data_IF_156873791758
#
_entry.id   IF_156873791758
#
_cell.length_a   1.000
_cell.length_b   1.000
_cell.length_c   1.000
_cell.angle_alpha   90.00
_cell.angle_beta   90.00
_cell.angle_gamma   90.00
#
_symmetry.space_group_name_H-M   'P 1'
#
loop_
_entity.id
_entity.type
_entity.pdbx_description
1 polymer ?
#
# COMPACT_ATOMS: atom_id res chain seq x y z
N UNK A 1 3.20 70.97 37.44
CA UNK A 1 3.52 70.66 38.83
C UNK A 1 2.91 69.13 39.05
N UNK A 2 4.03 67.88 38.82
CA UNK A 2 4.11 66.90 39.74
C UNK A 2 2.98 65.73 39.84
N UNK A 3 2.63 64.74 39.86
CA UNK A 3 3.69 63.87 40.39
C UNK A 3 3.51 62.23 39.15
N UNK A 4 4.42 61.60 39.50
CA UNK A 4 5.04 60.80 38.69
C UNK A 4 4.39 59.49 40.12
N UNK A 5 3.58 58.57 39.44
CA UNK A 5 3.76 56.99 40.55
C UNK A 5 3.51 55.98 39.41
N UNK A 6 4.98 55.35 39.43
CA UNK A 6 5.35 53.97 38.92
C UNK A 6 4.39 53.39 39.81
N UNK A 7 3.27 52.22 39.61
CA UNK A 7 3.24 51.16 39.93
C UNK A 7 3.52 49.64 39.43
N UNK A 8 4.37 49.51 39.61
CA UNK A 8 4.89 48.05 38.95
C UNK A 8 4.25 46.70 39.99
N UNK A 9 2.92 46.16 39.26
CA UNK A 9 2.14 44.80 39.64
C UNK A 9 2.67 43.76 38.83
N UNK A 10 3.40 43.18 39.44
CA UNK A 10 3.35 41.84 38.57
C UNK A 10 1.91 41.42 38.76
N UNK A 11 1.85 40.58 37.46
CA UNK A 11 0.83 39.90 38.17
C UNK A 11 1.13 38.26 37.25
N UNK A 12 1.12 37.39 37.64
CA UNK A 12 1.25 35.55 37.32
C UNK A 12 0.19 35.80 36.29
N UNK A 13 1.21 35.10 35.48
CA UNK A 13 -0.01 33.57 34.50
C UNK A 13 -0.74 33.15 34.91
N UNK A 14 -2.16 33.35 34.28
CA UNK A 14 -3.15 31.99 34.27
C UNK A 14 -3.16 31.85 32.40
N UNK A 15 -2.13 31.20 31.71
CA UNK A 15 -2.14 30.77 30.50
C UNK A 15 -3.17 29.39 30.57
N UNK A 16 -4.20 29.92 30.36
CA UNK A 16 -5.61 29.18 30.40
C UNK A 16 -5.20 28.78 28.40
N UNK A 17 -4.22 27.24 28.37
CA UNK A 17 -4.19 26.74 27.30
C UNK A 17 -5.38 26.82 26.77
N UNK A 18 -5.70 27.10 26.27
CA UNK A 18 -7.18 26.75 25.23
C UNK A 18 -6.26 25.30 24.61
N UNK A 19 -6.98 24.20 25.57
CA UNK A 19 -7.18 23.24 24.53
C UNK A 19 -7.84 22.67 23.40
N UNK A 20 -7.21 23.71 22.19
CA UNK A 20 -8.46 22.94 20.78
C UNK A 20 -8.03 22.08 20.58
N UNK A 21 -8.70 20.84 20.41
CA UNK A 21 -8.82 19.96 20.00
C UNK A 21 -8.22 19.98 19.09
N UNK A 22 -7.20 19.31 18.76
CA UNK A 22 -6.56 18.71 17.45
C UNK A 22 -7.00 17.43 17.66
N UNK A 23 -8.15 17.51 17.16
CA UNK A 23 -8.80 15.68 16.70
C UNK A 23 -9.40 16.27 15.57
N UNK A 24 -9.22 16.78 14.56
CA UNK A 24 -9.68 16.56 13.22
C UNK A 24 -8.58 17.08 12.25
N UNK A 25 -7.60 16.07 12.15
CA UNK A 25 -6.97 15.56 10.77
C UNK A 25 -5.75 14.99 11.07
N UNK A 26 -6.32 13.63 11.72
CA UNK A 26 -5.71 12.66 11.20
C UNK A 26 -6.31 11.69 9.76
N UNK A 27 -6.17 12.55 8.55
CA UNK A 27 -6.36 11.86 7.10
C UNK A 27 -5.41 10.55 7.52
N UNK A 28 -6.24 9.49 7.73
CA UNK A 28 -5.47 7.88 8.22
C UNK A 28 -4.88 7.85 6.85
N UNK A 29 -3.59 8.06 6.72
CA UNK A 29 -2.79 7.02 6.11
C UNK A 29 -3.02 5.98 6.01
N UNK A 30 -2.96 5.20 4.83
CA UNK A 30 -3.71 3.91 4.62
C UNK A 30 -2.32 3.50 4.87
N UNK A 31 -2.30 2.44 6.37
CA UNK A 31 -1.00 1.72 6.78
C UNK A 31 -0.91 0.42 5.74
N UNK A 32 0.29 0.38 4.59
CA UNK A 32 0.36 -0.62 4.32
C UNK A 32 1.61 -1.26 4.51
N UNK A 33 1.15 -2.48 4.99
CA UNK A 33 2.70 -3.09 5.82
C UNK A 33 3.09 -3.88 4.37
N UNK A 34 4.54 -4.16 4.80
CA UNK A 34 5.11 -4.76 3.99
C UNK A 34 5.39 -6.09 3.94
N UNK A 35 5.85 -7.12 2.85
CA UNK A 35 5.93 -8.35 2.83
C UNK A 35 6.89 -8.40 1.64
N UNK A 36 8.15 -9.08 2.38
CA UNK A 36 9.33 -9.28 1.23
C UNK A 36 9.29 -10.89 0.72
N UNK A 37 9.72 -11.48 -0.79
CA UNK A 37 10.11 -12.90 -1.18
C UNK A 37 11.49 -13.04 -1.02
N UNK A 38 12.04 -14.17 -0.80
CA UNK A 38 13.76 -14.94 -1.00
C UNK A 38 14.30 -13.67 -2.17
N UNK A 39 13.53 -13.83 -3.15
CA UNK A 39 13.91 -13.12 -4.45
C UNK A 39 13.55 -12.16 -4.80
N UNK A 40 13.54 -11.32 -3.71
CA UNK A 40 13.54 -9.45 -3.49
C UNK A 40 12.22 -8.67 -4.26
N UNK A 41 11.22 -9.87 -4.21
CA UNK A 41 10.06 -9.15 -4.86
C UNK A 41 8.89 -8.80 -3.40
N UNK A 42 8.96 -6.98 -3.32
CA UNK A 42 8.46 -6.42 -2.32
C UNK A 42 7.48 -6.29 -3.01
N UNK A 43 6.37 -6.14 -1.51
CA UNK A 43 4.70 -6.63 -1.78
C UNK A 43 4.51 -5.44 -0.84
N UNK A 44 3.58 -4.74 -0.79
CA UNK A 44 2.70 -3.74 0.47
C UNK A 44 1.22 -4.11 0.34
N UNK A 45 0.51 -4.03 1.88
CA UNK A 45 -0.90 -5.12 1.49
C UNK A 45 -1.35 -4.35 2.60
N UNK A 46 -2.76 -4.03 2.77
CA UNK A 46 -3.33 -3.86 3.71
C UNK A 46 -4.91 -4.61 3.12
N UNK A 47 -5.60 -4.54 4.58
CA UNK A 47 -6.50 -5.65 4.89
C UNK A 47 -7.75 -4.88 4.71
N UNK A 48 -8.51 -4.93 4.48
CA UNK A 48 -10.46 -4.36 3.83
C UNK A 48 -11.53 -5.21 4.33
N UNK A 49 -12.37 -4.65 4.65
CA UNK A 49 -14.22 -5.43 4.99
C UNK A 49 -14.50 -5.57 3.46
N UNK A 50 -15.91 -5.97 3.90
CA UNK A 50 -16.79 -5.94 2.72
C UNK A 50 -17.15 -4.64 1.82
N UNK A 51 -16.99 -3.51 2.91
CA UNK A 51 -17.43 -2.74 1.89
C UNK A 51 -16.08 -1.64 1.53
N UNK A 52 -15.06 -2.15 1.24
CA UNK A 52 -13.34 -1.86 0.98
C UNK A 52 -12.99 -0.93 1.61
N UNK A 53 -13.51 -0.52 3.02
CA UNK A 53 -12.86 0.23 4.17
C UNK A 53 -11.39 -0.22 4.86
N UNK A 54 -10.76 0.13 5.20
CA UNK A 54 -9.77 -0.38 5.55
C UNK A 54 -9.79 -1.13 7.40
N UNK A 55 -9.66 -2.27 7.25
CA UNK A 55 -9.16 -3.10 8.83
C UNK A 55 -7.95 -3.30 9.72
N UNK A 56 -8.13 -3.61 11.11
CA UNK A 56 -6.84 -3.37 11.53
C UNK A 56 -5.80 -4.77 11.09
N UNK A 57 -4.93 -4.75 11.41
CA UNK A 57 -3.69 -5.86 10.64
C UNK A 57 -3.75 -6.47 12.33
N UNK A 58 -3.98 -6.30 13.50
CA UNK A 58 -4.08 -6.95 14.74
C UNK A 58 -5.63 -7.92 14.49
N UNK A 59 -6.42 -7.76 13.83
CA UNK A 59 -6.96 -9.11 13.54
C UNK A 59 -6.91 -10.07 12.42
N UNK A 60 -5.83 -10.32 12.13
CA UNK A 60 -5.35 -11.00 11.16
C UNK A 60 -4.43 -12.09 11.67
N UNK A 61 -5.45 -13.66 11.16
CA UNK A 61 -5.37 -14.11 11.87
C UNK A 61 -4.32 -15.56 10.61
N UNK A 62 -4.66 -15.52 10.02
CA UNK A 62 -3.94 -15.81 8.43
C UNK A 62 -3.45 -14.99 7.25
N UNK A 63 -2.11 -15.15 6.94
CA UNK A 63 -2.10 -13.77 5.29
C UNK A 63 -3.06 -14.92 4.17
N UNK A 64 -3.10 -13.88 3.02
CA UNK A 64 -3.54 -14.67 2.01
C UNK A 64 -2.15 -15.58 1.42
N UNK A 65 -2.06 -16.35 0.77
CA UNK A 65 -1.27 -17.36 0.27
C UNK A 65 -1.18 -17.52 -1.13
N UNK A 66 -0.36 -17.48 -1.80
CA UNK A 66 -0.38 -17.44 -3.08
C UNK A 66 0.19 -19.09 -3.58
N UNK A 67 -0.38 -19.79 -4.43
CA UNK A 67 0.12 -21.00 -4.42
C UNK A 67 1.87 -21.49 -4.50
N UNK A 68 2.31 -22.06 -3.46
CA UNK A 68 3.82 -22.32 -3.24
C UNK A 68 4.28 -20.79 -3.06
N UNK A 69 3.45 -20.37 -2.33
CA UNK A 69 4.12 -18.69 -1.71
C UNK A 69 4.82 -17.81 -2.44
N UNK A 70 5.44 -16.91 -1.89
CA UNK A 70 5.56 -15.30 -2.75
C UNK A 70 7.25 -15.87 -3.27
N UNK A 71 7.93 -16.57 -3.59
CA UNK A 71 8.96 -16.61 -4.28
C UNK A 71 8.29 -17.67 -5.53
N UNK A 72 6.95 -18.24 -5.70
CA UNK A 72 6.48 -18.71 -6.58
C UNK A 72 5.84 -17.59 -7.19
N UNK A 73 5.02 -16.47 -6.85
CA UNK A 73 4.52 -15.37 -7.58
C UNK A 73 5.82 -14.49 -7.82
N UNK A 74 6.82 -14.58 -7.34
CA UNK A 74 8.35 -13.75 -8.41
C UNK A 74 7.84 -15.02 -9.42
N UNK A 75 8.34 -15.81 -9.25
CA UNK A 75 8.82 -16.71 -10.65
C UNK A 75 7.61 -16.73 -11.67
N UNK A 76 6.67 -16.59 -11.32
CA UNK A 76 5.23 -16.44 -11.95
C UNK A 76 5.43 -15.25 -12.56
N UNK A 77 5.49 -13.91 -12.08
CA UNK A 77 5.71 -12.81 -12.37
C UNK A 77 6.74 -12.68 -13.83
N UNK A 78 8.01 -13.46 -13.56
CA UNK A 78 9.01 -13.10 -14.43
C UNK A 78 8.63 -13.84 -15.23
N UNK A 79 8.13 -15.31 -15.24
CA UNK A 79 8.14 -16.02 -16.74
C UNK A 79 6.77 -15.30 -17.27
N UNK A 80 5.63 -14.87 -16.61
CA UNK A 80 4.86 -14.12 -17.51
C UNK A 80 4.92 -13.35 -17.65
N UNK A 81 5.43 -12.23 -17.33
CA UNK A 81 5.86 -11.20 -17.99
C UNK A 81 6.48 -10.82 -19.59
N UNK A 82 6.55 -10.46 -20.32
CA UNK A 82 6.61 -10.10 -21.88
C UNK A 82 6.68 -8.96 -21.91
N UNK A 83 7.66 -8.60 -22.00
CA UNK A 83 8.42 -7.49 -22.71
C UNK A 83 8.74 -7.47 -24.32
N UNK A 84 7.87 -6.80 -25.04
CA UNK A 84 8.38 -6.50 -26.27
C UNK A 84 9.64 -6.79 -26.78
N UNK A 85 10.69 -7.71 -27.09
CA UNK A 85 11.66 -7.00 -27.57
C UNK A 85 11.50 -6.97 -28.99
N UNK A 86 12.31 -5.43 -28.86
CA UNK A 86 11.95 -4.62 -29.96
C UNK A 86 12.39 -2.64 -29.48
N UNK A 87 12.63 -2.53 -28.26
CA UNK A 87 12.65 -1.07 -28.37
C UNK A 87 14.21 -0.74 -27.93
N UNK A 88 14.75 -0.21 -28.39
CA UNK A 88 16.20 0.22 -28.36
C UNK A 88 16.01 1.25 -27.48
N UNK A 89 15.57 2.11 -26.42
CA UNK A 89 15.09 2.91 -25.53
C UNK A 89 15.47 2.65 -24.46
N UNK A 90 16.53 2.97 -23.99
CA UNK A 90 17.02 2.44 -22.59
C UNK A 90 15.98 2.91 -21.35
N UNK A 91 15.15 2.33 -20.58
CA UNK A 91 13.80 3.07 -19.70
C UNK A 91 14.57 2.37 -18.52
N UNK A 92 14.83 3.68 -17.82
CA UNK A 92 14.97 3.25 -16.30
C UNK A 92 13.37 4.23 -15.85
N UNK A 93 12.88 3.32 -14.84
CA UNK A 93 11.80 3.68 -14.03
C UNK A 93 10.76 2.52 -13.23
N UNK A 94 9.77 2.90 -12.94
CA UNK A 94 8.91 2.12 -12.02
C UNK A 94 7.05 1.99 -12.67
N UNK A 95 6.60 0.72 -12.70
CA UNK A 95 5.18 0.57 -12.76
C UNK A 95 4.62 0.49 -11.14
N UNK A 96 3.50 0.67 -10.13
CA UNK A 96 2.67 0.37 -9.41
C UNK A 96 1.41 0.20 -9.78
N UNK A 97 1.26 -1.10 -9.42
CA UNK A 97 -0.25 -1.44 -9.34
C UNK A 97 -0.40 -1.83 -8.10
N UNK A 98 -1.88 -2.10 -8.16
CA UNK A 98 -2.87 -2.82 -6.98
C UNK A 98 -4.10 -3.63 -7.83
N UNK A 99 -3.50 -4.55 -6.54
CA UNK A 99 -4.89 -5.53 -7.04
C UNK A 99 -5.48 -5.96 -5.72
N UNK A 100 -6.72 -6.92 -5.29
CA UNK A 100 -7.69 -7.34 -4.47
C UNK A 100 -7.66 -8.36 -4.80
N UNK A 101 -7.21 -9.41 -3.64
CA UNK A 101 -7.45 -10.62 -3.32
C UNK A 101 -8.90 -10.80 -2.71
N UNK A 102 -9.99 -11.06 -3.39
CA UNK A 102 -10.83 -11.20 -2.52
C UNK A 102 -11.18 -12.44 -1.55
N UNK A 103 -12.63 -12.75 -1.04
CA UNK A 103 -12.58 -13.64 -0.06
C UNK A 103 -12.68 -14.91 -0.54
N UNK A 104 -12.61 -15.20 -1.73
CA UNK A 104 -12.48 -16.50 -2.73
C UNK A 104 -11.28 -16.72 -3.06
N UNK A 105 -10.15 -15.46 -2.80
CA UNK A 105 -8.71 -15.70 -3.26
C UNK A 105 -8.39 -15.44 -4.62
N UNK A 106 -10.03 -15.10 -5.56
CA UNK A 106 -9.86 -14.31 -6.60
C UNK A 106 -8.80 -12.63 -6.78
N UNK A 107 -8.20 -12.79 -7.42
CA UNK A 107 -7.48 -11.51 -8.63
C UNK A 107 -8.52 -10.56 -8.38
N UNK A 108 -8.87 -9.52 -8.35
CA UNK A 108 -9.69 -8.38 -8.87
C UNK A 108 -9.31 -6.91 -8.58
N UNK A 109 -10.10 -5.85 -9.21
CA UNK A 109 -9.86 -4.71 -9.21
C UNK A 109 -8.10 -4.12 -9.50
N UNK A 110 -8.06 -5.08 -10.46
CA UNK A 110 -6.27 -4.54 -10.91
C UNK A 110 -6.32 -3.28 -11.28
N UNK A 111 -5.58 -1.86 -10.76
CA UNK A 111 -5.08 -0.66 -11.49
C UNK A 111 -3.74 -0.25 -11.51
N UNK A 112 -3.11 0.22 -12.53
CA UNK A 112 -1.99 0.83 -12.52
C UNK A 112 -2.26 2.12 -11.90
N UNK A 113 -1.29 2.22 -10.61
CA UNK A 113 -1.56 3.53 -9.74
C UNK A 113 -0.14 4.54 -9.93
N UNK A 114 0.88 3.96 -10.62
CA UNK A 114 2.13 5.11 -10.84
C UNK A 114 2.00 4.41 -12.48
N UNK A 115 2.14 5.16 -13.30
CA UNK A 115 2.39 4.84 -14.89
C UNK A 115 3.91 5.01 -15.26
N UNK A 116 4.65 4.11 -15.99
CA UNK A 116 5.72 4.63 -16.80
C UNK A 116 5.25 4.84 -18.02
N UNK A 117 4.75 3.75 -19.33
CA UNK A 117 4.89 3.60 -20.87
C UNK A 117 3.53 3.22 -20.99
N UNK A 118 2.94 3.36 -21.65
CA UNK A 118 1.59 2.27 -21.92
C UNK A 118 2.04 1.21 -22.30
N UNK A 119 3.00 0.69 -23.11
CA UNK A 119 3.52 -0.94 -22.93
C UNK A 119 3.59 -1.79 -21.79
N UNK A 120 4.67 -1.06 -21.27
CA UNK A 120 4.82 -1.27 -19.83
C UNK A 120 3.96 -1.86 -18.28
N UNK A 121 3.06 -0.35 -18.86
CA UNK A 121 1.73 -0.24 -17.89
C UNK A 121 1.09 -1.63 -18.40
N UNK A 122 0.53 -1.80 -19.96
CA UNK A 122 -0.25 -2.89 -20.12
C UNK A 122 0.39 -4.33 -20.07
N UNK A 123 1.57 -4.95 -20.09
CA UNK A 123 2.19 -5.54 -19.66
C UNK A 123 2.52 -6.08 -18.18
N UNK A 124 2.25 -4.78 -16.97
CA UNK A 124 2.27 -5.30 -16.00
C UNK A 124 0.80 -5.57 -15.41
N UNK A 125 -0.20 -4.87 -15.88
CA UNK A 125 -1.97 -5.32 -16.29
C UNK A 125 -1.76 -6.75 -16.55
N UNK A 126 -1.14 -7.16 -17.34
CA UNK A 126 -1.78 -8.40 -18.00
C UNK A 126 -0.81 -9.31 -16.99
N UNK A 127 0.07 -8.99 -16.70
CA UNK A 127 0.60 -10.38 -16.12
C UNK A 127 -0.12 -10.44 -14.59
N UNK A 128 -0.43 -8.92 -13.44
CA UNK A 128 -1.59 -9.65 -12.86
C UNK A 128 -2.85 -10.08 -13.15
N UNK A 129 -3.98 -9.96 -14.51
CA UNK A 129 -4.81 -10.49 -14.69
C UNK A 129 -5.10 -12.14 -14.69
N UNK A 130 -3.29 -12.65 -14.50
CA UNK A 130 -3.03 -13.79 -15.52
C UNK A 130 -2.93 -14.71 -13.84
N UNK A 131 -2.67 -13.75 -12.90
CA UNK A 131 -2.61 -14.42 -11.30
C UNK A 131 -3.32 -15.51 -10.71
N UNK A 132 -3.28 -16.85 -10.79
CA UNK A 132 -3.74 -17.75 -10.11
C UNK A 132 -5.13 -17.64 -8.92
N UNK A 133 -5.81 -18.03 -8.65
CA UNK A 133 -6.20 -18.11 -7.19
C UNK A 133 -5.68 -18.07 -5.64
N UNK A 134 -5.38 -17.37 -5.30
CA UNK A 134 -5.18 -17.43 -3.60
C UNK A 134 -6.17 -18.01 -2.66
N UNK A 135 -5.27 -18.27 -1.35
CA UNK A 135 -5.99 -18.94 -0.51
C UNK A 135 -6.01 -17.51 0.52
N UNK A 136 -7.18 -17.64 0.63
CA UNK A 136 -7.71 -16.09 0.96
C UNK A 136 -7.14 -15.58 2.83
N UNK A 137 -7.59 -14.66 2.81
CA UNK A 137 -6.97 -13.95 4.52
C UNK A 137 -7.85 -14.41 5.53
N UNK A 138 -7.55 -14.75 6.58
CA UNK A 138 -8.53 -14.66 7.46
C UNK A 138 -8.17 -14.11 8.69
N UNK A 139 -9.40 -13.77 9.07
CA UNK A 139 -9.09 -12.83 10.48
C UNK A 139 -10.05 -13.53 11.95
N UNK A 140 -10.20 -13.18 13.22
CA UNK A 140 -11.17 -13.82 14.28
C UNK A 140 -11.98 -14.51 13.83
N UNK A 141 -12.25 -15.81 14.29
CA UNK A 141 -13.56 -16.49 13.87
C UNK A 141 -13.66 -17.10 12.95
N UNK A 142 -12.61 -17.17 11.94
CA UNK A 142 -12.20 -18.08 10.79
C UNK A 142 -13.22 -17.11 9.27
N UNK A 143 -13.51 -16.02 9.78
CA UNK A 143 -14.21 -14.45 8.48
C UNK A 143 -12.72 -14.30 8.21
N UNK A 144 -13.34 -14.68 6.48
CA UNK A 144 -12.44 -14.33 5.22
C UNK A 144 -12.37 -12.49 4.66
N UNK A 145 -11.46 -12.39 4.53
CA UNK A 145 -11.39 -10.42 4.63
C UNK A 145 -10.82 -10.21 2.88
N UNK A 146 -10.81 -8.80 2.53
CA UNK A 146 -10.30 -9.11 1.33
C UNK A 146 -8.92 -8.24 1.79
N UNK A 147 -7.53 -8.42 0.66
CA UNK A 147 -6.52 -7.68 0.97
C UNK A 147 -6.23 -7.00 -0.62
N UNK A 148 -6.33 -5.50 -0.18
CA UNK A 148 -5.27 -5.46 -1.06
C UNK A 148 -3.75 -4.88 -1.29
N UNK A 149 -3.32 -5.18 -2.23
CA UNK A 149 -1.73 -5.34 -2.70
C UNK A 149 -1.24 -4.31 -3.18
N UNK A 150 -0.07 -4.02 -3.02
CA UNK A 150 0.40 -2.79 -3.97
C UNK A 150 2.16 -3.78 -4.46
N UNK A 151 1.67 -3.60 -6.10
CA UNK A 151 3.08 -4.27 -6.60
C UNK A 151 4.08 -3.32 -7.52
N UNK A 152 5.07 -3.14 -6.93
CA UNK A 152 5.92 -2.27 -7.81
C UNK A 152 6.75 -3.43 -8.93
N UNK A 153 6.69 -3.02 -10.19
CA UNK A 153 7.64 -3.45 -11.13
C UNK A 153 8.54 -2.73 -11.43
N UNK A 154 10.04 -3.16 -10.70
CA UNK A 154 11.07 -1.85 -11.18
C UNK A 154 11.50 -2.74 -12.52
N UNK A 155 12.07 -1.86 -13.43
CA UNK A 155 12.78 -1.93 -14.84
C UNK A 155 13.96 -0.67 -14.85
N UNK A 156 15.13 -1.71 -15.01
CA UNK A 156 16.70 -1.03 -15.05
C UNK A 156 16.99 -2.30 -15.99
N UNK A 157 17.28 -0.83 -17.41
CA UNK A 157 18.47 -1.42 -18.12
C UNK A 157 19.87 -1.25 -18.01
N UNK A 158 20.63 -2.25 -17.76
CA UNK A 158 22.27 -2.21 -17.95
C UNK A 158 22.51 -1.09 -19.40
N UNK A 159 23.41 -0.84 -18.93
CA UNK A 159 24.24 0.07 -20.19
C UNK A 159 25.13 -1.28 -20.70
#
# INVERSE_FOLDING_TARGET
>A
MTILLLISCKNSENTETEKKSESENEITQSEFKKVESQNGLNLEYQLLDENNEQIKFSSLTKMPEFPGGLDSLTKFIQRNYKFHQGFTEYINGKVKSTFVVDTFGKVVDIEIVERLRKDYDTACYKVISKIPDWKPAEIENNKKVKVKFLLPFKFVTDE
#
